data_IF_442633679164
#
_entry.id   IF_442633679164
#
_cell.length_a   1.000
_cell.length_b   1.000
_cell.length_c   1.000
_cell.angle_alpha   90.00
_cell.angle_beta   90.00
_cell.angle_gamma   90.00
#
_symmetry.space_group_name_H-M   'P 1'
#
loop_
_entity.id
_entity.type
_entity.pdbx_description
1 polymer ?
#
# COMPACT_ATOMS: atom_id res chain seq x y z
N UNK A 1 -44.90 5.45 37.10
CA UNK A 1 -43.40 5.85 37.21
C UNK A 1 -42.72 4.79 36.57
N UNK A 2 -42.96 3.55 36.47
CA UNK A 2 -42.33 2.52 35.74
C UNK A 2 -41.84 3.20 34.17
N UNK A 3 -42.70 3.80 33.23
CA UNK A 3 -43.39 4.52 31.94
C UNK A 3 -42.79 5.51 31.80
N UNK A 4 -42.01 6.59 32.59
CA UNK A 4 -41.25 7.43 32.21
C UNK A 4 -39.70 7.10 32.68
N UNK A 5 -39.62 6.06 32.78
CA UNK A 5 -37.68 5.53 33.36
C UNK A 5 -37.09 5.15 32.21
N UNK A 6 -38.15 4.53 31.29
CA UNK A 6 -38.05 3.82 29.81
C UNK A 6 -37.03 4.73 28.71
N UNK A 7 -37.49 5.65 28.67
CA UNK A 7 -37.00 6.76 27.47
C UNK A 7 -35.45 7.40 28.06
N UNK A 8 -35.41 8.00 29.48
CA UNK A 8 -34.30 8.28 29.91
C UNK A 8 -33.11 7.15 29.68
N UNK A 9 -33.32 5.82 30.24
CA UNK A 9 -32.79 4.83 29.99
C UNK A 9 -32.29 4.64 28.22
N UNK A 10 -33.04 5.06 27.61
CA UNK A 10 -33.13 4.63 26.25
C UNK A 10 -32.02 5.90 25.89
N UNK A 11 -32.04 7.04 26.55
CA UNK A 11 -31.21 8.51 25.96
C UNK A 11 -30.13 7.87 26.47
N UNK A 12 -29.69 7.58 27.80
CA UNK A 12 -28.44 6.90 28.63
C UNK A 12 -27.63 6.29 27.76
N UNK A 13 -28.61 4.52 27.26
CA UNK A 13 -27.49 4.06 26.12
C UNK A 13 -27.06 4.58 25.04
N UNK A 14 -27.97 5.65 24.41
CA UNK A 14 -27.29 5.91 23.06
C UNK A 14 -25.94 7.12 23.29
N UNK A 15 -25.74 7.76 24.44
CA UNK A 15 -24.72 8.01 24.60
C UNK A 15 -23.53 7.30 24.91
N UNK A 16 -23.64 6.09 25.09
CA UNK A 16 -22.66 5.06 25.29
C UNK A 16 -22.08 4.32 24.25
N UNK A 17 -22.48 4.63 22.80
CA UNK A 17 -22.02 4.55 21.02
C UNK A 17 -21.05 5.35 21.15
N UNK A 18 -19.67 5.60 21.56
CA UNK A 18 -18.99 6.13 21.26
C UNK A 18 -18.37 5.49 20.29
N UNK A 19 -18.46 6.12 18.85
CA UNK A 19 -17.20 5.33 17.91
C UNK A 19 -16.51 4.78 17.83
N UNK A 20 -15.71 4.04 18.24
CA UNK A 20 -14.11 3.42 17.82
C UNK A 20 -14.10 4.18 16.70
N UNK A 21 -12.99 5.00 16.68
CA UNK A 21 -12.17 5.59 15.66
C UNK A 21 -11.30 4.26 15.47
N UNK A 22 -11.27 4.30 14.22
CA UNK A 22 -10.33 3.56 13.23
C UNK A 22 -9.26 4.87 13.21
N UNK A 23 -7.99 4.51 13.88
CA UNK A 23 -6.65 4.88 13.36
C UNK A 23 -6.54 4.45 12.06
N UNK A 24 -6.48 5.13 11.21
CA UNK A 24 -6.11 4.76 9.71
C UNK A 24 -4.38 5.14 10.01
N UNK A 25 -3.91 4.28 9.59
CA UNK A 25 -2.05 5.03 9.49
C UNK A 25 -2.13 5.35 8.59
N UNK A 26 -1.29 6.74 8.97
CA UNK A 26 -1.15 7.88 7.44
C UNK A 26 0.29 7.67 7.47
N UNK A 27 0.36 7.43 6.04
CA UNK A 27 1.81 7.40 5.58
C UNK A 27 1.91 8.77 5.02
N UNK A 28 3.19 9.30 5.29
CA UNK A 28 3.41 10.91 4.97
C UNK A 28 4.94 10.41 3.91
N UNK A 29 5.13 10.59 2.77
CA UNK A 29 6.49 10.37 2.53
C UNK A 29 6.23 11.49 1.03
N UNK A 30 7.55 11.43 0.54
CA UNK A 30 7.80 11.62 -0.58
C UNK A 30 8.82 10.98 -1.60
N UNK A 31 9.11 11.04 -3.20
CA UNK A 31 9.21 10.68 -3.71
C UNK A 31 10.37 11.44 -4.28
N UNK A 32 11.43 11.69 -3.82
CA UNK A 32 12.73 12.88 -4.33
C UNK A 32 12.99 12.27 -5.41
N UNK A 33 13.79 11.06 -5.74
CA UNK A 33 13.84 10.21 -7.30
C UNK A 33 13.18 9.05 -7.56
N UNK A 34 12.95 8.99 -8.92
CA UNK A 34 12.37 8.06 -9.24
C UNK A 34 12.85 7.78 -10.79
N UNK A 35 13.50 6.62 -11.26
CA UNK A 35 13.96 5.99 -12.41
C UNK A 35 13.53 5.02 -13.02
N UNK A 36 13.24 4.78 -14.37
CA UNK A 36 13.26 3.48 -15.27
C UNK A 36 14.26 3.57 -15.87
N UNK A 37 14.76 2.10 -15.96
CA UNK A 37 15.79 2.17 -17.34
C UNK A 37 15.06 0.81 -17.73
N UNK A 38 15.22 0.76 -19.08
CA UNK A 38 14.55 -0.74 -19.98
C UNK A 38 15.59 -0.78 -20.65
N UNK A 39 16.00 -2.09 -20.75
CA UNK A 39 17.05 -2.93 -21.62
C UNK A 39 16.09 -3.80 -22.68
N UNK A 40 16.31 -3.42 -24.11
CA UNK A 40 15.85 -4.57 -25.05
C UNK A 40 16.22 -5.98 -25.09
N UNK A 41 16.16 -6.59 -24.79
CA UNK A 41 16.44 -8.07 -25.21
C UNK A 41 16.51 -8.59 -26.31
N UNK A 42 17.83 -9.59 -27.31
CA UNK A 42 17.64 -10.07 -28.34
C UNK A 42 16.36 -11.26 -29.02
N UNK A 43 15.62 -11.44 -27.52
CA UNK A 43 14.66 -12.21 -27.90
C UNK A 43 13.09 -11.65 -27.83
N UNK A 44 13.47 -10.33 -28.13
CA UNK A 44 12.04 -9.39 -27.83
C UNK A 44 11.13 -8.89 -26.64
N UNK A 45 12.02 -9.80 -25.25
CA UNK A 45 11.63 -9.21 -23.88
C UNK A 45 12.42 -8.29 -23.96
N UNK A 46 11.62 -7.28 -22.41
CA UNK A 46 12.27 -6.01 -22.12
C UNK A 46 12.52 -6.43 -20.64
N UNK A 47 14.04 -6.29 -20.43
CA UNK A 47 14.06 -6.12 -18.88
C UNK A 47 14.09 -4.39 -18.32
N UNK A 48 13.19 -4.51 -17.22
CA UNK A 48 12.99 -3.30 -16.60
C UNK A 48 13.70 -2.82 -15.31
N UNK A 49 14.41 -1.60 -14.87
CA UNK A 49 15.00 -1.98 -13.78
C UNK A 49 14.89 -0.29 -13.26
N UNK A 50 13.80 -0.61 -11.83
CA UNK A 50 13.06 0.39 -11.04
C UNK A 50 13.79 0.95 -9.96
N UNK A 51 14.52 2.43 -9.94
CA UNK A 51 14.91 2.79 -8.90
C UNK A 51 13.91 4.30 -8.11
N UNK A 52 13.52 3.82 -6.86
CA UNK A 52 13.15 4.41 -6.57
C UNK A 52 13.71 5.51 -5.02
N UNK A 53 13.39 6.51 -4.82
CA UNK A 53 14.00 7.05 -3.14
C UNK A 53 12.76 7.33 -2.07
N UNK A 54 11.94 6.99 -1.86
CA UNK A 54 11.64 6.99 -0.67
C UNK A 54 12.37 7.80 0.28
N UNK A 55 11.32 8.77 1.08
CA UNK A 55 11.78 9.30 2.22
C UNK A 55 10.69 10.06 3.07
N UNK A 56 10.74 9.30 4.17
CA UNK A 56 9.38 9.19 5.10
C UNK A 56 9.13 10.52 5.76
N UNK A 57 8.33 11.71 6.17
CA UNK A 57 8.12 12.10 7.04
C UNK A 57 8.24 12.03 8.16
N UNK A 58 8.62 12.74 9.20
CA UNK A 58 8.96 12.49 10.88
C UNK A 58 7.79 11.75 11.62
N UNK A 59 6.74 12.19 10.92
CA UNK A 59 5.17 11.65 12.32
C UNK A 59 4.49 11.24 11.25
N UNK A 60 5.20 10.68 9.70
CA UNK A 60 4.27 9.48 9.07
C UNK A 60 4.50 7.93 9.84
N UNK A 61 3.69 7.41 9.17
CA UNK A 61 3.84 5.66 9.59
C UNK A 61 5.01 5.68 8.42
N UNK A 62 6.10 4.45 8.94
CA UNK A 62 6.86 4.23 7.97
C UNK A 62 6.72 3.54 7.08
N UNK A 63 7.16 3.16 5.66
CA UNK A 63 6.79 2.08 4.74
C UNK A 63 6.60 0.74 5.19
N UNK A 64 5.79 0.15 4.92
CA UNK A 64 6.38 -1.11 5.19
C UNK A 64 6.08 -1.70 3.91
N UNK A 65 5.55 -1.41 2.57
CA UNK A 65 5.62 -2.25 1.59
C UNK A 65 4.82 -1.27 0.28
N UNK A 66 5.41 -1.33 -0.95
CA UNK A 66 5.13 -0.71 -2.20
C UNK A 66 3.94 -1.71 -2.84
N UNK A 67 3.51 -0.96 -3.70
CA UNK A 67 2.69 -1.45 -4.86
C UNK A 67 3.61 -1.13 -6.18
N UNK A 68 4.22 -1.72 -7.02
CA UNK A 68 4.49 -1.21 -8.41
C UNK A 68 3.61 -1.87 -9.67
N UNK A 69 3.74 -0.84 -9.98
CA UNK A 69 2.61 -0.84 -11.49
C UNK A 69 3.85 -1.20 -12.49
N UNK A 70 2.79 -2.61 -13.56
CA UNK A 70 3.96 -3.00 -14.20
C UNK A 70 3.67 -3.09 -15.76
N UNK A 71 3.62 -2.74 -16.75
CA UNK A 71 3.60 -2.21 -18.33
C UNK A 71 2.47 -3.08 -19.01
N UNK A 72 2.40 -4.61 -18.79
CA UNK A 72 1.71 -5.89 -18.55
C UNK A 72 1.43 -6.77 -17.90
N UNK A 73 0.55 -7.15 -17.55
CA UNK A 73 0.70 -8.87 -17.30
C UNK A 73 1.67 -10.07 -17.69
N UNK A 74 2.26 -9.74 -18.89
CA UNK A 74 3.39 -10.72 -19.15
C UNK A 74 4.62 -10.60 -18.14
N UNK A 75 4.49 -11.24 -16.89
CA UNK A 75 5.61 -11.39 -16.00
C UNK A 75 5.31 -12.66 -15.12
N UNK A 76 6.58 -12.69 -15.07
CA UNK A 76 6.51 -13.78 -13.98
C UNK A 76 7.48 -13.37 -12.02
N UNK A 77 6.30 -13.53 -11.47
CA UNK A 77 6.81 -12.85 -10.08
C UNK A 77 8.33 -13.05 -9.57
N UNK A 78 8.72 -14.38 -9.92
CA UNK A 78 9.68 -14.92 -10.04
C UNK A 78 10.97 -14.79 -10.06
N UNK A 79 10.48 -13.97 -11.72
CA UNK A 79 11.68 -13.33 -12.54
C UNK A 79 12.43 -12.11 -11.68
N UNK A 80 11.54 -11.26 -10.85
CA UNK A 80 11.56 -10.13 -9.78
C UNK A 80 12.87 -10.19 -8.67
N UNK A 81 13.47 -9.65 -8.94
CA UNK A 81 14.44 -9.23 -7.50
C UNK A 81 14.36 -7.96 -7.14
N UNK A 82 14.18 -7.51 -6.11
CA UNK A 82 14.06 -6.49 -5.03
C UNK A 82 15.23 -6.18 -4.18
N UNK A 83 15.58 -4.92 -3.73
CA UNK A 83 16.21 -4.34 -2.95
C UNK A 83 15.75 -3.03 -2.28
N UNK A 84 15.99 -3.48 -0.74
CA UNK A 84 15.72 -2.09 -0.13
C UNK A 84 17.10 -2.00 0.59
N UNK A 85 17.88 -0.40 0.86
CA UNK A 85 18.69 -0.22 0.98
C UNK A 85 19.86 -1.29 1.63
N UNK A 86 19.83 -1.89 0.12
CA UNK A 86 21.06 -2.97 -0.20
C UNK A 86 20.79 -4.49 0.30
N UNK A 87 19.63 -4.63 1.35
CA UNK A 87 19.05 -5.57 1.26
C UNK A 87 18.13 -6.29 0.35
N UNK A 88 18.24 -7.79 0.34
CA UNK A 88 17.38 -8.11 -0.62
C UNK A 88 15.70 -8.25 -0.07
N UNK A 89 15.05 -8.27 -0.96
CA UNK A 89 13.59 -8.36 -0.51
C UNK A 89 12.93 -9.53 -1.07
N UNK A 90 12.40 -10.89 -0.24
CA UNK A 90 11.61 -11.61 -1.04
C UNK A 90 10.41 -11.84 -0.92
N UNK A 91 9.84 -11.17 -0.20
CA UNK A 91 8.05 -11.31 -0.17
C UNK A 91 7.81 -10.20 -1.38
N UNK A 92 7.67 -10.80 -2.53
CA UNK A 92 7.40 -10.29 -4.39
C UNK A 92 5.93 -11.33 -4.58
N UNK A 93 4.83 -10.52 -4.47
CA UNK A 93 3.55 -11.40 -5.04
C UNK A 93 3.00 -10.74 -5.86
N UNK A 94 2.18 -10.10 -6.66
CA UNK A 94 0.93 -10.17 -7.37
C UNK A 94 0.19 -9.00 -7.15
N UNK A 95 -0.07 -7.93 -6.97
CA UNK A 95 -0.46 -6.50 -6.51
C UNK A 95 -2.22 -6.90 -6.88
N UNK A 96 -2.86 -7.16 -5.58
CA UNK A 96 -4.66 -7.05 -5.83
C UNK A 96 -4.75 -5.59 -5.73
N UNK A 97 -3.64 -4.29 -5.79
CA UNK A 97 -4.19 -3.20 -5.70
C UNK A 97 -4.59 -1.87 -7.13
N UNK A 98 -4.01 -2.53 -8.07
CA UNK A 98 -4.34 -2.12 -9.35
C UNK A 98 -5.38 -2.40 -9.74
N UNK A 99 -6.36 -1.13 -10.19
CA UNK A 99 -7.48 -1.44 -11.26
C UNK A 99 -7.84 -2.13 -12.16
N UNK A 100 -8.77 -1.99 -12.78
CA UNK A 100 -9.23 -2.90 -13.74
C UNK A 100 -8.42 -2.63 -14.96
N UNK A 101 -7.51 -3.67 -15.37
CA UNK A 101 -6.52 -3.75 -16.54
C UNK A 101 -5.60 -3.16 -15.82
N UNK A 102 -5.14 -3.06 -14.64
CA UNK A 102 -3.68 -2.62 -14.19
C UNK A 102 -3.20 -3.94 -13.71
N UNK A 103 -1.55 -3.80 -13.75
CA UNK A 103 -0.63 -4.93 -13.37
C UNK A 103 0.35 -4.24 -12.53
N UNK A 104 0.61 -5.26 -11.67
CA UNK A 104 2.01 -4.95 -10.49
C UNK A 104 2.50 -5.97 -9.80
N UNK A 105 2.97 -5.72 -8.49
CA UNK A 105 3.49 -6.28 -7.58
C UNK A 105 3.80 -5.39 -6.54
#
# INVERSE_FOLDING_TARGET
MIRKLIPILLIVFSFTIHPLRANAQDYSYTVPNMSVDAYWNEDGSLSLEYTFVFTNDNWGHPIEYVDLGLPNGDFDTTSITAFVDGNQVYDISASGFMGDGDYGV
#
